data_IF_771469725422
#
_entry.id   IF_771469725422
#
_cell.length_a   1.000
_cell.length_b   1.000
_cell.length_c   1.000
_cell.angle_alpha   90.00
_cell.angle_beta   90.00
_cell.angle_gamma   90.00
#
_symmetry.space_group_name_H-M   'P 1'
#
loop_
_entity.id
_entity.type
_entity.pdbx_description
1 polymer ?
#
# COMPACT_ATOMS: atom_id res chain seq x y z
N UNK A 1 -3.12 3.97 -19.24
CA UNK A 1 -3.08 3.17 -18.33
C UNK A 1 -1.56 2.22 -18.38
N UNK A 2 -0.48 2.11 -18.01
CA UNK A 2 0.45 0.97 -18.78
C UNK A 2 0.20 -0.25 -18.84
N UNK A 3 -0.60 -0.56 -17.78
CA UNK A 3 -0.82 -2.46 -16.55
C UNK A 3 -2.09 -2.43 -16.90
N UNK A 4 -2.35 -3.54 -17.12
CA UNK A 4 -3.91 -4.43 -16.80
C UNK A 4 -3.85 -5.55 -15.80
N UNK A 5 -4.87 -5.78 -14.87
CA UNK A 5 -4.96 -6.94 -13.45
C UNK A 5 -5.56 -7.95 -14.44
N UNK A 6 -4.63 -8.85 -14.36
CA UNK A 6 -5.50 -10.14 -14.54
C UNK A 6 -5.90 -11.18 -13.77
N UNK A 7 -6.66 -11.64 -12.81
CA UNK A 7 -7.22 -12.55 -11.81
C UNK A 7 -6.04 -13.97 -12.52
N UNK A 8 -5.44 -14.80 -11.94
CA UNK A 8 -4.80 -15.82 -11.83
C UNK A 8 -5.72 -16.70 -10.50
N UNK A 9 -5.19 -18.01 -10.14
CA UNK A 9 -5.95 -19.00 -9.26
C UNK A 9 -5.51 -18.43 -7.81
N UNK A 10 -6.44 -19.10 -7.06
CA UNK A 10 -6.00 -18.65 -5.53
C UNK A 10 -5.67 -17.54 -5.22
N UNK A 11 -6.53 -16.33 -5.27
CA UNK A 11 -6.56 -15.68 -5.18
C UNK A 11 -5.46 -14.25 -5.07
N UNK A 12 -4.70 -14.60 -6.18
CA UNK A 12 -4.22 -14.06 -6.85
C UNK A 12 -4.28 -13.29 -8.18
N UNK A 13 -3.47 -11.91 -8.21
CA UNK A 13 -3.49 -11.26 -9.14
C UNK A 13 -2.13 -10.77 -10.24
N UNK A 14 -2.10 -11.08 -11.85
CA UNK A 14 -0.93 -10.39 -12.53
C UNK A 14 -1.24 -8.83 -13.05
N UNK A 15 -0.39 -8.09 -12.51
CA UNK A 15 0.00 -6.96 -13.33
C UNK A 15 0.40 -7.29 -14.78
N UNK A 16 -0.32 -7.26 -15.53
CA UNK A 16 0.44 -7.04 -17.25
C UNK A 16 0.67 -6.15 -18.02
N UNK A 17 1.96 -5.54 -18.62
CA UNK A 17 2.66 -4.87 -19.10
C UNK A 17 1.44 -4.68 -20.38
N UNK A 18 0.85 -3.74 -20.89
CA UNK A 18 -0.05 -3.83 -22.25
C UNK A 18 0.39 -3.84 -23.11
N UNK A 19 2.03 -3.42 -23.25
CA UNK A 19 2.67 -3.22 -24.61
C UNK A 19 3.55 -4.60 -24.90
N UNK A 20 3.58 -5.17 -24.25
CA UNK A 20 4.19 -6.41 -24.10
C UNK A 20 4.24 -7.76 -23.70
N UNK A 21 3.05 -7.73 -23.08
CA UNK A 21 1.78 -8.46 -22.96
C UNK A 21 2.60 -9.61 -21.49
N UNK A 22 3.65 -9.59 -20.74
CA UNK A 22 4.66 -9.87 -19.78
C UNK A 22 3.64 -9.50 -18.48
N UNK A 23 3.73 -10.64 -17.70
CA UNK A 23 3.61 -10.36 -16.25
C UNK A 23 4.61 -9.75 -15.66
N UNK A 24 4.21 -8.09 -14.94
CA UNK A 24 5.56 -7.09 -14.19
C UNK A 24 4.88 -7.85 -12.99
N UNK A 25 4.25 -7.83 -12.45
CA UNK A 25 4.25 -8.08 -10.85
C UNK A 25 3.20 -9.39 -10.69
N UNK A 26 2.69 -9.86 -9.26
CA UNK A 26 1.71 -10.51 -8.84
C UNK A 26 1.28 -9.75 -7.68
N UNK A 27 0.01 -10.19 -7.14
CA UNK A 27 -0.23 -9.55 -6.11
C UNK A 27 -1.62 -10.22 -5.74
N UNK A 28 -1.87 -9.88 -4.69
CA UNK A 28 -3.14 -10.17 -3.70
C UNK A 28 -4.53 -9.27 -3.71
N UNK A 29 -5.46 -9.82 -3.34
CA UNK A 29 -6.90 -9.06 -2.60
C UNK A 29 -6.19 -8.04 -1.50
N UNK A 30 -5.45 -7.87 -1.18
CA UNK A 30 -4.88 -7.37 0.20
C UNK A 30 -4.24 -6.16 -0.66
N UNK A 31 -3.57 -6.02 -1.80
CA UNK A 31 -2.67 -4.93 -2.38
C UNK A 31 -3.93 -4.69 -3.33
N UNK A 32 -4.39 -5.27 -4.00
CA UNK A 32 -6.11 -4.49 -4.81
C UNK A 32 -6.94 -3.82 -4.45
N UNK A 33 -7.21 -3.65 -2.77
CA UNK A 33 -7.71 -3.05 -2.02
C UNK A 33 -7.68 -1.95 -2.01
N UNK A 34 -6.56 -1.27 -2.39
CA UNK A 34 -5.86 0.36 -1.92
C UNK A 34 -6.30 0.94 -3.92
N UNK A 35 -6.60 0.20 -4.46
CA UNK A 35 -6.98 1.15 -5.63
C UNK A 35 -8.05 0.73 -6.67
N UNK A 36 -9.09 -0.22 -5.52
CA UNK A 36 -10.40 -0.61 -6.24
C UNK A 36 -11.22 0.08 -4.82
N UNK A 37 -11.18 0.21 -3.63
CA UNK A 37 -11.76 0.85 -2.73
C UNK A 37 -11.95 2.69 -2.76
N UNK A 38 -12.77 3.05 -3.23
CA UNK A 38 -12.78 4.71 -3.14
C UNK A 38 -12.07 5.33 -2.21
N UNK A 39 -12.15 5.18 -0.60
CA UNK A 39 -11.55 5.99 0.53
C UNK A 39 -9.96 5.45 -0.10
N UNK A 40 -9.50 4.27 0.17
CA UNK A 40 -8.00 3.55 0.43
C UNK A 40 -7.72 4.08 -0.65
N UNK A 41 -8.19 4.18 -1.98
CA UNK A 41 -7.81 4.63 -3.19
C UNK A 41 -7.10 6.47 -2.80
N UNK A 42 -7.68 7.24 -2.53
CA UNK A 42 -7.71 8.58 -1.96
C UNK A 42 -6.27 8.57 -1.21
N UNK A 43 -6.13 8.07 -0.19
CA UNK A 43 -5.12 7.73 0.40
C UNK A 43 -3.83 7.20 0.01
N UNK A 44 -4.35 6.28 -1.07
CA UNK A 44 -2.75 5.83 -1.94
C UNK A 44 -2.22 6.26 -3.15
N UNK A 45 -3.80 7.60 -3.71
CA UNK A 45 -3.09 8.92 -4.10
C UNK A 45 -2.02 9.95 -3.82
N UNK A 46 -2.44 9.96 -2.31
CA UNK A 46 -1.79 11.00 -1.50
C UNK A 46 -0.33 10.90 -1.79
N UNK A 47 -0.20 9.20 -0.95
CA UNK A 47 0.72 9.07 -0.99
C UNK A 47 2.01 8.39 -2.53
N UNK A 48 1.45 8.44 -3.53
CA UNK A 48 2.24 8.24 -4.90
C UNK A 48 2.48 9.46 -5.36
N UNK A 49 1.89 11.07 -4.58
CA UNK A 49 2.59 11.88 -5.32
C UNK A 49 3.96 12.16 -5.34
N UNK A 50 4.67 13.05 -6.11
CA UNK A 50 5.79 13.34 -6.60
C UNK A 50 6.66 13.68 -5.29
N UNK A 51 6.06 14.51 -4.75
CA UNK A 51 6.40 15.05 -3.47
C UNK A 51 6.23 14.50 -2.03
N UNK A 52 5.60 13.62 -1.82
CA UNK A 52 5.02 13.01 -1.07
C UNK A 52 5.93 11.50 -0.70
N UNK A 53 7.11 11.58 -1.05
CA UNK A 53 8.13 10.61 -0.37
C UNK A 53 8.35 10.66 0.87
N UNK A 54 8.69 11.85 1.23
CA UNK A 54 9.91 11.97 2.30
C UNK A 54 8.47 12.32 3.53
N UNK A 55 6.62 12.58 2.99
CA UNK A 55 5.84 12.06 4.08
C UNK A 55 5.74 10.77 3.99
N UNK A 56 5.83 9.84 3.40
CA UNK A 56 5.64 8.72 3.55
C UNK A 56 6.09 7.58 4.24
N UNK A 57 7.70 7.70 4.31
CA UNK A 57 8.63 8.01 5.20
C UNK A 57 8.52 7.87 6.40
N UNK A 58 7.93 9.41 7.01
CA UNK A 58 7.54 9.84 7.82
C UNK A 58 6.52 9.37 8.68
N UNK A 59 5.59 9.24 8.14
CA UNK A 59 4.34 8.29 8.33
C UNK A 59 4.54 6.97 8.45
N UNK A 60 5.15 6.38 7.84
CA UNK A 60 5.08 4.56 7.66
C UNK A 60 6.35 4.37 9.06
N UNK A 61 7.80 5.34 9.55
CA UNK A 61 8.10 4.98 10.68
C UNK A 61 7.36 5.33 11.77
N UNK A 62 6.09 6.37 12.16
CA UNK A 62 5.55 6.88 13.19
C UNK A 62 4.28 5.72 13.35
N UNK A 63 4.16 5.22 12.32
CA UNK A 63 3.13 3.71 12.30
C UNK A 63 3.87 2.58 13.13
N UNK A 64 5.18 2.21 12.11
CA UNK A 64 5.62 1.43 13.08
C UNK A 64 5.91 1.76 14.20
N UNK A 65 6.45 2.26 14.93
CA UNK A 65 6.67 2.58 16.42
C UNK A 65 5.74 2.75 16.97
N UNK A 66 4.26 3.51 16.66
CA UNK A 66 3.23 3.12 17.15
C UNK A 66 2.93 1.75 17.82
N UNK A 67 3.15 0.48 16.75
CA UNK A 67 2.59 -0.87 16.64
C UNK A 67 3.54 -1.40 17.46
N UNK A 68 4.81 -0.91 17.34
CA UNK A 68 6.13 -1.40 18.64
C UNK A 68 5.90 -1.22 19.99
N UNK A 69 5.23 -0.22 20.50
CA UNK A 69 4.79 0.25 21.55
C UNK A 69 3.94 -0.07 22.33
N UNK A 70 2.45 -0.30 21.47
CA UNK A 70 1.48 -0.68 21.35
C UNK A 70 1.26 -1.60 22.64
N UNK A 71 1.81 -2.29 23.30
CA UNK A 71 1.59 -2.98 24.43
C UNK A 71 2.99 -2.49 25.61
N UNK A 72 3.45 -1.55 25.59
CA UNK A 72 3.99 -0.89 25.97
C UNK A 72 3.65 0.52 27.25
N UNK A 73 2.20 0.33 27.65
CA UNK A 73 1.86 1.37 28.69
C UNK A 73 2.62 1.84 30.15
N UNK A 74 3.55 1.04 29.96
CA UNK A 74 4.50 1.82 31.27
C UNK A 74 5.51 2.89 30.68
N UNK A 75 5.75 2.99 29.51
CA UNK A 75 6.06 4.22 29.02
C UNK A 75 5.62 5.70 28.32
N UNK A 76 4.57 5.27 28.27
CA UNK A 76 3.19 6.82 28.18
C UNK A 76 3.40 7.57 29.49
N UNK A 77 3.75 8.95 28.91
CA UNK A 77 4.00 9.97 29.60
C UNK A 77 2.56 10.31 30.64
N UNK A 78 2.08 10.11 31.72
CA UNK A 78 1.33 11.38 31.91
C UNK A 78 1.73 12.37 31.92
N UNK A 79 0.90 13.26 31.16
CA UNK A 79 1.36 14.58 31.45
C UNK A 79 -0.32 15.06 30.09
#
# INVERSE_FOLDING_TARGET
MKFKWKSTDKDLYDIIDRGTNETKFTATRVDLVFGSNSILRSYAEVYAQDDNKEKFVRDFVNAWNKVMNTDRQELKKTN
#
